data_IF_965014742446
#
_entry.id   IF_965014742446
#
_cell.length_a   1.000
_cell.length_b   1.000
_cell.length_c   1.000
_cell.angle_alpha   90.00
_cell.angle_beta   90.00
_cell.angle_gamma   90.00
#
_symmetry.space_group_name_H-M   'P 1'
#
loop_
_entity.id
_entity.type
_entity.pdbx_description
1 polymer ?
#
# COMPACT_ATOMS: atom_id res chain seq x y z
N UNK A 1 9.60 11.82 -1.18
CA UNK A 1 11.18 10.82 -0.19
C UNK A 1 12.45 11.96 -0.21
N UNK A 2 12.66 12.45 -1.52
CA UNK A 2 13.65 13.06 -2.01
C UNK A 2 13.79 14.65 -1.00
N UNK A 3 12.75 15.03 -0.58
CA UNK A 3 12.47 16.23 0.44
C UNK A 3 12.71 15.65 1.48
N UNK A 4 12.04 14.58 1.93
CA UNK A 4 12.18 13.94 2.83
C UNK A 4 13.32 14.08 3.63
N UNK A 5 14.31 13.33 2.86
CA UNK A 5 15.49 12.91 3.31
C UNK A 5 16.41 13.94 3.26
N UNK A 6 16.20 15.01 2.52
CA UNK A 6 16.83 16.64 2.53
C UNK A 6 16.41 17.38 3.99
N UNK A 7 15.19 17.27 4.25
CA UNK A 7 14.89 17.80 5.88
C UNK A 7 15.79 16.89 6.94
N UNK A 8 14.94 15.76 6.78
CA UNK A 8 16.03 14.93 7.86
C UNK A 8 17.56 14.69 8.34
N UNK A 9 17.81 14.92 6.90
CA UNK A 9 19.88 15.35 7.17
C UNK A 9 19.83 17.15 7.43
N UNK A 10 19.23 17.79 6.95
CA UNK A 10 19.76 18.90 7.99
C UNK A 10 19.44 19.89 8.51
N UNK A 11 17.51 18.99 9.34
CA UNK A 11 17.12 19.58 10.32
C UNK A 11 17.10 18.84 11.43
N UNK A 12 17.38 17.85 11.16
CA UNK A 12 17.45 16.43 12.09
C UNK A 12 18.87 16.04 12.07
N UNK A 13 19.75 16.28 11.62
CA UNK A 13 21.41 15.32 11.73
C UNK A 13 21.01 14.33 11.53
N UNK A 14 20.64 13.76 10.27
CA UNK A 14 20.37 12.74 9.50
C UNK A 14 19.78 11.49 10.69
N UNK A 15 19.23 11.85 11.50
CA UNK A 15 18.19 11.03 12.83
C UNK A 15 16.63 11.03 12.47
N UNK A 16 16.06 9.99 12.15
CA UNK A 16 14.49 10.27 11.87
C UNK A 16 14.07 10.55 13.13
N UNK A 17 13.28 11.75 13.27
CA UNK A 17 12.26 12.34 14.66
C UNK A 17 11.83 11.25 15.23
N UNK A 18 11.47 11.04 16.69
CA UNK A 18 10.86 10.01 17.24
C UNK A 18 9.43 10.42 17.80
N UNK A 19 8.86 11.34 17.33
CA UNK A 19 7.52 11.93 17.86
C UNK A 19 6.65 11.79 17.00
N UNK A 20 5.07 11.78 17.00
CA UNK A 20 4.51 11.88 16.04
C UNK A 20 4.24 13.01 15.37
N UNK A 21 4.33 14.04 15.97
CA UNK A 21 4.21 15.79 15.63
C UNK A 21 5.02 15.67 14.62
N UNK A 22 6.45 15.67 15.00
CA UNK A 22 7.57 16.11 13.80
C UNK A 22 7.46 15.00 12.78
N UNK A 23 7.19 13.79 12.94
CA UNK A 23 6.86 13.02 11.68
C UNK A 23 5.74 13.18 10.71
N UNK A 24 4.62 13.93 11.28
CA UNK A 24 3.87 13.86 10.70
C UNK A 24 3.74 15.17 9.98
N UNK A 25 4.64 16.24 10.09
CA UNK A 25 4.65 17.44 9.47
C UNK A 25 6.26 16.86 8.55
N UNK A 26 6.57 15.75 8.30
CA UNK A 26 7.50 15.47 7.06
C UNK A 26 6.49 15.35 5.83
N UNK A 27 6.81 15.99 4.51
CA UNK A 27 6.60 15.37 3.10
C UNK A 27 6.62 14.26 3.15
N UNK A 28 4.95 13.48 2.58
CA UNK A 28 4.97 12.06 2.14
C UNK A 28 4.68 11.08 3.27
N UNK A 29 4.56 11.82 4.71
CA UNK A 29 4.66 11.04 5.66
C UNK A 29 3.74 11.22 6.41
N UNK A 30 2.03 10.09 6.04
CA UNK A 30 0.95 10.08 6.97
C UNK A 30 0.57 9.55 7.73
N UNK A 31 -0.22 9.67 8.14
CA UNK A 31 -0.88 9.04 10.00
C UNK A 31 -0.61 7.51 10.37
N UNK A 32 -0.71 6.93 9.23
CA UNK A 32 -0.37 5.53 8.87
C UNK A 32 1.24 5.33 8.76
N UNK A 33 2.27 5.51 8.43
CA UNK A 33 3.37 6.18 7.91
C UNK A 33 4.51 6.39 9.37
N UNK A 34 3.60 7.84 10.09
CA UNK A 34 4.33 7.95 11.15
C UNK A 34 4.17 7.48 12.29
N UNK A 35 2.86 6.29 12.48
CA UNK A 35 2.56 5.41 13.49
C UNK A 35 3.57 3.96 13.59
N UNK A 36 3.69 3.71 12.12
CA UNK A 36 4.74 2.50 11.46
C UNK A 36 6.25 2.98 12.14
N UNK A 37 6.37 4.01 11.32
CA UNK A 37 7.56 4.06 12.14
C UNK A 37 7.73 3.54 13.67
N UNK A 38 6.91 5.08 14.19
CA UNK A 38 6.95 5.08 16.00
C UNK A 38 7.22 3.33 16.53
N UNK A 39 6.12 2.40 15.98
CA UNK A 39 6.09 0.99 16.68
C UNK A 39 7.28 0.31 15.94
N UNK A 40 8.12 0.49 14.55
CA UNK A 40 8.47 -0.43 14.39
C UNK A 40 10.26 0.20 14.52
N UNK A 41 10.50 1.41 14.48
CA UNK A 41 11.82 1.69 14.31
C UNK A 41 12.12 2.12 15.79
N UNK A 42 11.09 2.67 17.01
CA UNK A 42 11.58 3.33 18.21
C UNK A 42 10.69 2.43 19.10
N UNK A 43 9.64 1.20 18.82
CA UNK A 43 9.17 0.02 19.89
C UNK A 43 8.10 1.15 20.21
N UNK A 44 7.52 1.86 19.89
CA UNK A 44 6.87 2.87 20.76
C UNK A 44 5.08 2.25 20.71
N UNK A 45 4.45 2.17 21.48
CA UNK A 45 2.91 2.05 21.37
C UNK A 45 1.89 2.23 20.41
N UNK A 46 2.34 2.11 19.42
CA UNK A 46 1.52 2.75 18.46
C UNK A 46 1.07 1.91 17.73
N UNK A 47 0.06 1.47 16.73
CA UNK A 47 -0.27 1.15 15.38
C UNK A 47 -0.48 1.51 14.59
N UNK A 48 -0.30 1.69 13.21
CA UNK A 48 -0.60 2.62 12.32
C UNK A 48 -1.36 1.23 11.41
N UNK A 49 -2.84 2.30 10.98
CA UNK A 49 -3.98 1.60 10.17
C UNK A 49 -3.81 1.77 8.81
N UNK A 50 -2.96 0.73 8.35
CA UNK A 50 -3.49 0.41 6.89
C UNK A 50 -4.47 -0.44 6.48
N UNK A 51 -4.94 -0.70 5.11
CA UNK A 51 -5.92 -1.78 5.05
C UNK A 51 -5.58 -3.27 4.77
N UNK A 52 -4.55 -3.66 5.64
CA UNK A 52 -4.65 -4.95 6.06
C UNK A 52 -4.88 -4.88 7.70
N UNK A 53 -4.45 -4.05 8.20
CA UNK A 53 -4.72 -4.08 9.79
C UNK A 53 -6.53 -3.58 10.04
N UNK A 54 -6.67 -2.78 9.24
CA UNK A 54 -8.17 -2.31 9.12
C UNK A 54 -8.91 -3.75 8.76
N UNK A 55 -8.35 -4.64 7.82
CA UNK A 55 -9.01 -6.33 7.08
C UNK A 55 -9.09 -7.21 8.68
N UNK A 56 -8.13 -7.22 9.01
CA UNK A 56 -7.85 -7.90 10.18
C UNK A 56 -8.67 -7.68 10.75
N UNK A 57 -8.79 -6.36 12.00
CA UNK A 57 -9.33 -6.34 12.82
C UNK A 57 -11.02 -6.44 12.59
N UNK A 58 -11.41 -5.68 11.16
CA UNK A 58 -12.48 -5.91 10.76
C UNK A 58 -13.34 -7.58 10.98
N UNK A 59 -12.47 -8.41 10.38
CA UNK A 59 -12.70 -9.77 10.45
C UNK A 59 -12.61 -10.16 11.45
N UNK A 60 -11.71 -9.98 12.65
CA UNK A 60 -11.79 -11.09 13.79
C UNK A 60 -12.88 -10.20 14.65
N UNK A 61 -13.43 -8.80 14.90
CA UNK A 61 -13.90 -8.83 15.88
C UNK A 61 -15.82 -8.45 14.80
N UNK A 62 -15.90 -8.53 13.41
CA UNK A 62 -16.81 -8.63 12.37
C UNK A 62 -17.20 -7.13 12.98
N UNK A 63 -16.60 -6.11 12.52
CA UNK A 63 -16.41 -4.61 12.71
C UNK A 63 -16.67 -4.15 11.64
N UNK A 64 -17.57 -3.01 10.63
CA UNK A 64 -17.39 -2.53 9.97
C UNK A 64 -17.32 -0.63 9.96
N UNK A 65 -17.46 -0.50 10.89
CA UNK A 65 -17.09 0.84 11.18
C UNK A 65 -15.64 0.75 11.61
N UNK A 66 -14.88 2.32 11.50
CA UNK A 66 -13.68 2.66 11.32
C UNK A 66 -13.82 3.16 12.39
N UNK A 67 -14.05 3.78 13.18
CA UNK A 67 -14.22 4.59 14.73
C UNK A 67 -14.08 3.18 15.73
N UNK A 68 -14.94 1.96 15.65
CA UNK A 68 -15.12 0.74 16.26
C UNK A 68 -13.95 0.07 16.52
N UNK A 69 -13.36 -0.14 15.20
CA UNK A 69 -11.87 -0.52 14.88
C UNK A 69 -10.89 0.01 15.28
N UNK A 70 -10.79 1.28 15.45
CA UNK A 70 -9.98 2.45 16.39
C UNK A 70 -9.54 1.93 17.47
N UNK A 71 -10.78 1.94 18.29
CA UNK A 71 -11.21 1.22 19.64
C UNK A 71 -10.31 0.07 19.89
N UNK A 72 -11.23 -1.27 19.33
CA UNK A 72 -10.44 -2.46 19.42
C UNK A 72 -8.59 -2.38 19.19
N UNK A 73 -8.26 -1.50 17.89
CA UNK A 73 -6.62 -1.19 18.00
C UNK A 73 -6.16 -1.01 19.48
N UNK A 74 -6.50 0.26 19.94
CA UNK A 74 -5.93 0.65 21.28
C UNK A 74 -6.33 0.10 22.23
N UNK A 75 -6.74 -1.24 22.00
CA UNK A 75 -7.37 -2.27 23.22
C UNK A 75 -6.24 -3.30 23.29
N UNK A 76 -5.36 -3.32 22.01
CA UNK A 76 -4.42 -4.43 22.11
C UNK A 76 -2.90 -3.66 22.01
N UNK A 77 -3.07 -2.09 22.19
CA UNK A 77 -1.36 -1.81 21.98
C UNK A 77 -0.95 -2.38 23.27
N UNK A 78 0.78 -2.76 23.15
CA UNK A 78 1.85 -3.01 23.72
C UNK A 78 2.91 -2.08 24.55
N UNK A 79 2.79 -1.82 25.76
CA UNK A 79 4.05 -0.83 26.08
C UNK A 79 5.79 -1.20 25.28
N UNK A 80 5.76 -2.80 25.02
CA UNK A 80 6.76 -3.24 24.90
C UNK A 80 6.31 -4.53 23.94
N UNK A 81 7.58 -4.57 23.02
CA UNK A 81 7.68 -5.35 21.73
C UNK A 81 6.10 -5.02 20.86
N UNK A 82 6.41 -3.36 20.61
CA UNK A 82 5.22 -2.72 19.62
C UNK A 82 5.55 -3.20 18.11
N UNK A 83 6.78 -3.41 18.11
CA UNK A 83 7.27 -3.57 16.74
C UNK A 83 7.41 -5.40 16.08
N UNK A 84 7.38 -6.21 17.02
CA UNK A 84 6.60 -7.16 16.85
C UNK A 84 5.01 -7.31 16.70
N UNK A 85 4.34 -6.70 17.11
CA UNK A 85 2.64 -6.47 17.26
C UNK A 85 2.72 -6.10 15.70
N UNK A 86 2.88 -4.51 15.23
CA UNK A 86 3.08 -4.14 14.29
C UNK A 86 2.79 -4.87 13.06
N UNK A 87 4.35 -5.57 12.94
CA UNK A 87 4.98 -6.51 12.00
C UNK A 87 3.76 -7.60 11.71
N UNK A 88 3.79 -8.29 12.89
CA UNK A 88 2.98 -9.54 13.10
C UNK A 88 1.76 -9.15 12.22
N UNK A 89 0.94 -8.41 12.73
CA UNK A 89 -0.15 -7.57 12.13
C UNK A 89 -0.36 -7.72 10.72
N UNK A 90 0.40 -7.17 10.01
CA UNK A 90 0.88 -6.76 8.67
C UNK A 90 1.12 -7.70 7.99
N UNK A 91 1.72 -8.75 8.64
CA UNK A 91 2.00 -10.10 7.89
C UNK A 91 0.62 -10.88 7.71
N UNK A 92 0.25 -11.08 8.81
CA UNK A 92 -1.31 -11.85 9.11
C UNK A 92 -2.18 -11.15 7.87
N UNK A 93 -1.92 -10.02 7.78
CA UNK A 93 -3.03 -9.38 6.57
C UNK A 93 -2.95 -9.53 5.07
N UNK A 94 -1.15 -9.39 5.31
CA UNK A 94 -0.54 -9.84 3.32
C UNK A 94 -0.73 -11.42 3.43
N UNK A 95 -0.30 -11.95 4.09
CA UNK A 95 -0.37 -13.62 3.88
C UNK A 95 -1.39 -14.62 4.14
N UNK A 96 -1.96 -14.39 5.32
CA UNK A 96 -3.18 -15.42 5.55
C UNK A 96 -4.14 -14.72 5.60
N UNK A 97 -4.53 -13.89 6.62
CA UNK A 97 -6.16 -12.79 6.49
C UNK A 97 -5.87 -11.99 4.57
N UNK A 98 -5.89 -12.71 3.31
CA UNK A 98 -5.89 -12.08 2.65
C UNK A 98 -7.79 -11.64 1.94
N UNK A 99 -7.38 -10.70 1.10
CA UNK A 99 -8.79 -10.03 0.71
C UNK A 99 -9.39 -10.52 -0.24
N UNK A 100 -9.51 -11.19 -0.80
CA UNK A 100 -9.49 -12.40 -1.62
C UNK A 100 -9.51 -13.84 -1.08
N UNK A 101 -10.08 -14.86 -0.51
CA UNK A 101 -9.59 -16.50 -0.09
C UNK A 101 -8.92 -16.41 0.84
N UNK A 102 -9.14 -15.84 2.38
CA UNK A 102 -8.02 -16.05 3.04
C UNK A 102 -7.99 -17.10 3.29
N UNK A 103 -6.43 -17.81 4.11
CA UNK A 103 -6.35 -19.38 4.57
C UNK A 103 -6.21 -18.99 6.28
N UNK A 104 -7.65 -19.08 6.47
CA UNK A 104 -8.55 -19.26 8.12
C UNK A 104 -7.81 -20.01 8.59
N UNK A 105 -7.80 -21.26 7.79
CA UNK A 105 -7.75 -22.74 8.83
C UNK A 105 -5.97 -22.66 8.99
N UNK A 106 -4.92 -21.50 8.55
CA UNK A 106 -3.72 -21.71 9.15
C UNK A 106 -3.09 -20.49 9.66
N UNK A 107 -4.74 -19.59 10.18
CA UNK A 107 -4.36 -18.69 10.64
C UNK A 107 -4.77 -18.72 12.45
N UNK A 108 -3.51 -18.53 12.80
CA UNK A 108 -3.54 -18.44 14.93
C UNK A 108 -4.13 -17.28 15.69
N UNK A 109 -5.21 -16.28 14.80
CA UNK A 109 -6.43 -16.03 15.35
C UNK A 109 -7.78 -17.07 14.71
N UNK A 110 -7.78 -18.22 14.56
CA UNK A 110 -8.89 -18.51 14.08
C UNK A 110 -10.43 -18.61 14.80
N UNK A 111 -9.76 -19.54 15.91
CA UNK A 111 -10.66 -19.85 16.89
C UNK A 111 -11.30 -18.87 17.70
N UNK A 112 -10.89 -17.61 17.85
CA UNK A 112 -11.62 -16.26 18.12
C UNK A 112 -11.99 -14.99 16.91
N UNK A 113 -12.14 -15.58 15.94
CA UNK A 113 -11.79 -14.89 14.31
C UNK A 113 -14.03 -15.34 14.63
N UNK A 114 -14.14 -13.63 14.45
CA UNK A 114 -15.80 -13.95 15.01
C UNK A 114 -16.33 -13.92 12.85
N UNK A 115 -15.92 -13.46 12.19
CA UNK A 115 -15.79 -13.29 10.41
C UNK A 115 -15.52 -15.09 10.17
N UNK A 116 -14.61 -15.80 10.66
CA UNK A 116 -14.09 -17.65 10.53
C UNK A 116 -15.55 -17.76 11.24
N UNK A 117 -15.85 -17.88 12.30
CA UNK A 117 -16.95 -18.24 12.75
C UNK A 117 -18.11 -18.29 12.28
N UNK A 118 -18.54 -17.32 11.76
CA UNK A 118 -19.57 -16.80 11.09
C UNK A 118 -19.40 -17.18 9.53
N UNK A 119 -18.51 -17.80 8.52
CA UNK A 119 -18.31 -18.35 7.30
C UNK A 119 -19.21 -20.02 7.48
N UNK A 120 -18.87 -20.37 8.22
CA UNK A 120 -19.09 -21.85 9.04
C UNK A 120 -21.21 -21.73 9.27
N UNK A 121 -21.78 -20.27 9.48
CA UNK A 121 -23.34 -20.58 9.76
C UNK A 121 -23.91 -20.10 8.57
N UNK A 122 -23.09 -19.62 7.51
CA UNK A 122 -24.04 -18.83 6.37
C UNK A 122 -22.92 -18.91 4.87
N UNK A 123 -23.26 -19.87 3.96
CA UNK A 123 -22.34 -20.42 2.78
C UNK A 123 -23.26 -19.50 1.74
N UNK A 124 -23.90 -18.15 2.05
CA UNK A 124 -25.07 -17.61 0.78
C UNK A 124 -23.64 -16.46 -0.07
N UNK A 125 -23.68 -17.16 -1.46
CA UNK A 125 -22.81 -16.48 -2.48
C UNK A 125 -23.05 -15.11 -2.28
N UNK A 126 -22.27 -13.92 -2.10
CA UNK A 126 -21.80 -12.74 -2.53
C UNK A 126 -21.57 -12.69 -3.85
N UNK A 127 -22.56 -12.27 -4.68
CA UNK A 127 -22.20 -11.85 -6.02
C UNK A 127 -20.62 -10.64 -5.91
N UNK A 128 -19.69 -11.23 -6.83
CA UNK A 128 -18.60 -10.73 -7.20
C UNK A 128 -18.38 -9.37 -8.07
N UNK A 129 -18.13 -8.16 -7.28
CA UNK A 129 -18.00 -6.76 -7.75
C UNK A 129 -16.68 -7.48 -9.66
N UNK A 130 -17.24 -7.08 -10.42
CA UNK A 130 -16.44 -6.97 -11.74
C UNK A 130 -15.64 -6.58 -11.76
N UNK A 131 -14.47 -6.78 -11.35
CA UNK A 131 -13.23 -5.48 -11.20
C UNK A 131 -13.10 -4.89 -12.76
N UNK A 132 -13.02 -3.80 -13.62
CA UNK A 132 -12.51 -3.77 -14.72
C UNK A 132 -11.03 -3.64 -14.69
N UNK A 133 -10.38 -4.43 -15.26
CA UNK A 133 -8.97 -4.50 -15.61
C UNK A 133 -8.61 -3.96 -16.62
N UNK A 134 -7.56 -2.92 -16.57
CA UNK A 134 -7.08 -1.75 -17.94
C UNK A 134 -5.69 -3.10 -17.69
N UNK A 135 -5.42 -3.16 -19.06
CA UNK A 135 -3.98 -3.62 -19.57
C UNK A 135 -3.35 -1.96 -19.74
N UNK A 136 -2.19 -2.32 -19.48
CA UNK A 136 -0.64 -1.13 -19.96
C UNK A 136 0.18 -2.23 -20.68
N UNK A 137 0.72 -1.42 -21.39
CA UNK A 137 1.62 -1.55 -22.71
C UNK A 137 2.98 -0.78 -22.17
N UNK A 138 4.17 -1.07 -20.83
CA UNK A 138 5.28 -0.08 -20.86
C UNK A 138 6.59 -0.24 -21.99
N UNK A 139 6.24 0.63 -22.39
CA UNK A 139 7.81 0.91 -24.01
C UNK A 139 8.61 1.29 -22.76
N UNK A 140 9.86 0.41 -23.16
CA UNK A 140 11.44 0.76 -22.79
C UNK A 140 11.80 0.88 -23.59
N UNK A 141 12.37 2.02 -23.70
CA UNK A 141 13.52 2.60 -24.76
C UNK A 141 15.15 2.62 -24.30
N UNK A 142 15.38 2.37 -25.37
CA UNK A 142 17.24 1.76 -24.81
C UNK A 142 18.34 2.47 -26.17
N UNK A 143 18.46 3.49 -25.71
CA UNK A 143 19.42 4.45 -26.55
C UNK A 143 20.57 4.67 -26.13
N UNK A 144 21.75 4.36 -26.53
CA UNK A 144 23.19 4.70 -25.87
C UNK A 144 23.36 3.98 -24.63
N UNK A 145 23.09 3.09 -24.04
CA UNK A 145 22.65 2.56 -22.64
C UNK A 145 21.86 3.65 -21.69
N UNK A 146 21.02 4.07 -22.26
CA UNK A 146 20.07 5.42 -21.39
C UNK A 146 18.65 5.03 -21.69
N UNK A 147 17.69 5.16 -20.84
CA UNK A 147 16.31 4.65 -20.91
C UNK A 147 15.70 6.32 -21.23
N UNK A 148 14.28 6.04 -22.04
CA UNK A 148 14.06 7.04 -22.04
C UNK A 148 12.91 6.81 -21.32
N UNK A 149 12.41 8.19 -20.40
CA UNK A 149 11.56 8.30 -19.45
C UNK A 149 10.73 9.77 -19.76
N UNK A 150 9.56 9.15 -19.32
CA UNK A 150 8.25 10.39 -19.14
C UNK A 150 7.96 10.87 -18.27
N UNK A 151 7.80 12.43 -18.08
CA UNK A 151 7.35 13.15 -16.47
C UNK A 151 5.99 13.08 -17.32
N UNK A 152 5.18 13.31 -17.74
CA UNK A 152 3.86 13.31 -18.21
C UNK A 152 2.76 11.72 -18.27
N UNK A 153 2.35 11.45 -17.33
CA UNK A 153 1.69 10.73 -17.45
C UNK A 153 0.14 10.65 -17.09
N UNK A 154 -0.91 10.67 -17.96
CA UNK A 154 -2.37 10.67 -17.68
C UNK A 154 -3.37 9.47 -17.16
N UNK A 155 -2.27 8.58 -16.66
CA UNK A 155 -2.67 7.09 -16.19
C UNK A 155 -2.28 7.14 -13.89
N UNK A 156 -3.46 7.59 -13.74
CA UNK A 156 -4.08 7.24 -12.31
C UNK A 156 -3.07 7.35 -11.34
N UNK A 157 -2.33 6.54 -11.19
CA UNK A 157 -1.77 6.34 -9.75
C UNK A 157 -0.09 7.06 -9.74
N UNK A 158 0.66 6.45 -11.53
CA UNK A 158 1.91 6.99 -11.92
C UNK A 158 1.79 8.75 -12.45
N UNK A 159 0.45 9.09 -12.27
CA UNK A 159 0.64 10.27 -12.86
C UNK A 159 1.42 11.42 -11.62
N UNK A 160 2.47 12.14 -12.55
CA UNK A 160 3.07 13.39 -12.04
C UNK A 160 4.87 12.60 -11.69
N UNK A 161 4.96 11.11 -11.88
CA UNK A 161 6.07 10.37 -11.70
C UNK A 161 6.58 9.91 -12.80
N UNK A 162 8.35 10.10 -13.09
CA UNK A 162 9.08 9.43 -13.23
C UNK A 162 9.13 8.46 -14.02
N UNK A 163 8.67 7.97 -15.37
CA UNK A 163 8.41 6.42 -15.61
C UNK A 163 8.72 6.44 -17.17
N UNK A 164 8.60 5.05 -17.69
CA UNK A 164 8.54 4.61 -18.69
C UNK A 164 7.14 4.81 -19.49
N UNK A 165 7.18 5.82 -21.07
CA UNK A 165 6.33 5.58 -21.55
C UNK A 165 5.00 4.48 -21.34
N UNK A 166 4.11 4.68 -21.22
CA UNK A 166 2.46 3.64 -20.88
C UNK A 166 1.63 3.51 -22.05
N UNK A 167 1.58 2.80 -22.27
CA UNK A 167 0.12 2.95 -23.54
C UNK A 167 -0.94 1.98 -23.23
N UNK A 168 -2.41 2.72 -22.96
CA UNK A 168 -3.03 1.37 -22.82
C UNK A 168 -4.53 1.40 -24.07
N UNK A 169 -3.86 0.14 -25.06
CA UNK A 169 -4.42 0.01 -26.08
C UNK A 169 -4.48 -1.35 -25.82
N UNK A 170 -5.14 -2.18 -27.18
CA UNK A 170 -5.61 -3.44 -27.19
C UNK A 170 -4.01 -3.76 -28.06
N UNK A 171 -4.08 -5.48 -27.79
CA UNK A 171 -2.68 -5.76 -28.32
C UNK A 171 -2.75 -5.87 -29.83
N UNK A 172 -3.72 -5.89 -30.34
CA UNK A 172 -3.83 -5.74 -31.91
C UNK A 172 -3.61 -4.48 -32.80
N UNK A 173 -3.85 -3.37 -31.59
CA UNK A 173 -3.50 -1.87 -32.44
C UNK A 173 -2.12 -1.50 -31.57
N UNK A 174 -1.57 -2.67 -30.37
CA UNK A 174 0.37 -1.72 -30.08
C UNK A 174 0.92 -1.60 -31.32
N UNK A 175 1.33 -2.44 -32.38
CA UNK A 175 2.24 -2.44 -33.29
C UNK A 175 1.74 -0.75 -34.30
N UNK A 176 0.60 -0.26 -34.34
CA UNK A 176 0.69 0.99 -35.09
C UNK A 176 0.79 1.83 -34.68
N UNK A 177 0.24 2.13 -33.21
CA UNK A 177 0.57 3.22 -32.14
C UNK A 177 1.90 3.10 -31.67
N UNK A 178 2.89 2.17 -32.00
CA UNK A 178 3.88 2.54 -31.53
C UNK A 178 4.33 3.34 -32.13
N UNK A 179 4.42 2.84 -33.90
CA UNK A 179 4.56 3.65 -35.30
C UNK A 179 4.05 4.90 -35.30
N UNK A 180 2.80 5.34 -34.69
CA UNK A 180 2.47 6.41 -34.84
C UNK A 180 3.04 7.79 -33.35
N UNK A 181 3.39 7.00 -32.28
CA UNK A 181 4.20 7.88 -31.46
C UNK A 181 5.59 8.09 -31.60
N UNK A 182 6.15 7.47 -32.38
CA UNK A 182 7.51 7.48 -33.09
C UNK A 182 7.81 8.84 -33.99
N UNK A 183 6.68 8.51 -34.85
CA UNK A 183 6.54 9.60 -36.02
C UNK A 183 6.04 11.40 -35.60
N UNK A 184 5.50 11.26 -34.11
CA UNK A 184 4.96 12.41 -33.96
C UNK A 184 5.72 13.34 -32.46
N UNK A 185 6.51 12.97 -31.97
CA UNK A 185 7.10 13.57 -30.84
C UNK A 185 8.55 12.97 -30.49
N UNK A 186 9.56 12.75 -31.48
CA UNK A 186 11.03 12.66 -30.94
C UNK A 186 11.67 13.32 -31.94
N UNK A 187 11.17 14.82 -31.44
CA UNK A 187 13.10 15.64 -32.36
C UNK A 187 14.15 15.32 -31.66
N UNK A 188 14.97 14.64 -31.60
CA UNK A 188 16.48 14.38 -31.13
C UNK A 188 17.16 15.63 -31.13
N UNK A 189 17.47 16.63 -30.29
CA UNK A 189 18.26 17.60 -29.86
C UNK A 189 19.43 17.04 -29.61
#
# INVERSE_FOLDING_TARGET
LLQTAQIISDKYKSRLPSTYDKLINLPGIGDYTAKAILSIAFDKSEIGIDGNVKRVFSRLHNIKDNKKILIKLNEVKVKKNSSSLMQGIMELGALICRPKKPLCDQCCLNFTCKFFNGLKKNSKKKSLMKIKVRKFYALIYIVKKKILLNFETKFGPLNGFLNVPLLEVSEKKLKNNITALFSKNFTFS
#
